data_IF_743379782739
#
_entry.id   IF_743379782739
#
_cell.length_a   1.000
_cell.length_b   1.000
_cell.length_c   1.000
_cell.angle_alpha   90.00
_cell.angle_beta   90.00
_cell.angle_gamma   90.00
#
_symmetry.space_group_name_H-M   'P 1'
#
loop_
_entity.id
_entity.type
_entity.pdbx_description
1 polymer ?
#
# COMPACT_ATOMS: atom_id res chain seq x y z
N UNK A 1 -13.02 -27.48 -0.16
CA UNK A 1 -12.72 -27.36 -1.63
C UNK A 1 -12.59 -26.19 -1.77
N UNK A 2 -13.29 -25.53 -2.06
CA UNK A 2 -13.61 -24.03 -2.71
C UNK A 2 -12.27 -23.38 -2.14
N UNK A 3 -12.22 -23.20 -0.82
CA UNK A 3 -10.76 -22.04 -0.18
C UNK A 3 -9.80 -22.63 -0.41
N UNK A 4 -9.32 -23.52 -1.09
CA UNK A 4 -7.66 -24.25 -1.61
C UNK A 4 -7.84 -23.74 -2.97
N UNK A 5 -8.67 -23.92 -3.61
CA UNK A 5 -8.70 -23.32 -4.88
C UNK A 5 -8.61 -21.73 -4.83
N UNK A 6 -9.36 -20.92 -4.28
CA UNK A 6 -9.11 -19.58 -3.88
C UNK A 6 -7.37 -19.02 -3.55
N UNK A 7 -7.04 -19.55 -2.83
CA UNK A 7 -5.38 -20.01 -2.39
C UNK A 7 -4.86 -19.94 -3.30
N UNK A 8 -4.82 -20.96 -4.28
CA UNK A 8 -3.89 -21.20 -5.54
C UNK A 8 -4.29 -20.39 -6.34
N UNK A 9 -5.31 -19.74 -7.20
CA UNK A 9 -5.94 -18.60 -8.05
C UNK A 9 -4.66 -17.17 -7.19
N UNK A 10 -5.14 -16.89 -6.22
CA UNK A 10 -4.32 -15.87 -5.36
C UNK A 10 -2.98 -15.52 -5.46
N UNK A 11 -2.26 -16.87 -5.56
CA UNK A 11 -0.92 -16.70 -5.61
C UNK A 11 -0.19 -17.12 -7.01
N UNK A 12 -1.30 -17.79 -7.90
CA UNK A 12 -0.55 -17.64 -9.57
C UNK A 12 -0.81 -16.47 -9.71
N UNK A 13 -2.02 -15.29 -9.56
CA UNK A 13 -2.26 -14.11 -9.62
C UNK A 13 -1.11 -13.04 -9.37
N UNK A 14 -0.49 -13.63 -7.88
CA UNK A 14 0.52 -12.51 -7.65
C UNK A 14 1.74 -13.17 -8.58
N UNK A 15 2.08 -13.86 -8.62
CA UNK A 15 3.24 -14.38 -9.31
C UNK A 15 3.63 -13.69 -10.37
N UNK A 16 1.86 -14.00 -11.67
CA UNK A 16 1.79 -13.59 -12.99
C UNK A 16 1.98 -12.02 -13.28
N UNK A 17 1.30 -11.48 -12.14
CA UNK A 17 1.45 -9.41 -12.07
C UNK A 17 2.67 -9.18 -11.86
N UNK A 18 3.85 -10.30 -10.44
CA UNK A 18 4.85 -9.65 -10.44
C UNK A 18 5.73 -10.51 -11.63
N UNK A 19 5.73 -11.05 -12.81
CA UNK A 19 6.37 -11.32 -13.53
C UNK A 19 6.33 -10.22 -14.67
N UNK A 20 4.59 -10.29 -14.75
CA UNK A 20 4.35 -8.85 -15.84
C UNK A 20 5.54 -7.28 -15.19
N UNK A 21 5.08 -7.05 -14.24
CA UNK A 21 6.13 -5.92 -13.71
C UNK A 21 7.10 -5.89 -14.10
N UNK A 22 7.87 -6.79 -14.23
CA UNK A 22 9.36 -7.04 -14.07
C UNK A 22 9.80 -7.05 -15.48
N UNK A 23 8.98 -7.81 -16.26
CA UNK A 23 9.13 -8.35 -17.94
C UNK A 23 8.68 -6.69 -18.53
N UNK A 24 7.98 -5.80 -18.06
CA UNK A 24 7.87 -4.95 -18.54
C UNK A 24 9.19 -3.83 -18.31
N UNK A 25 9.23 -3.55 -17.13
CA UNK A 25 10.64 -3.29 -16.53
C UNK A 25 11.65 -3.19 -17.11
N UNK A 26 12.49 -4.64 -17.16
CA UNK A 26 13.34 -5.05 -18.17
C UNK A 26 13.06 -4.91 -19.53
N UNK A 27 12.31 -4.79 -20.07
CA UNK A 27 11.87 -4.31 -21.82
C UNK A 27 12.31 -2.58 -22.10
N UNK A 28 11.86 -2.04 -21.25
CA UNK A 28 11.57 -0.11 -20.84
C UNK A 28 12.69 -0.38 -21.21
N UNK A 29 13.91 -0.56 -20.01
CA UNK A 29 15.21 -0.42 -19.76
C UNK A 29 16.25 -1.68 -21.28
N UNK A 30 15.66 -2.01 -21.70
CA UNK A 30 15.85 -2.61 -23.19
C UNK A 30 16.25 -2.40 -24.45
N UNK A 31 15.03 -1.34 -24.35
CA UNK A 31 14.49 -0.51 -25.20
C UNK A 31 15.56 0.79 -25.31
N UNK A 32 15.29 1.43 -23.97
CA UNK A 32 16.12 2.61 -24.02
C UNK A 32 17.74 2.32 -23.96
N UNK A 33 17.86 1.15 -23.51
CA UNK A 33 20.01 1.35 -24.25
C UNK A 33 19.55 0.89 -25.71
N UNK A 34 18.70 0.51 -26.12
CA UNK A 34 18.81 0.07 -27.92
C UNK A 34 18.86 1.29 -28.72
N UNK A 35 18.81 2.64 -27.86
CA UNK A 35 18.84 3.71 -28.97
C UNK A 35 17.31 4.25 -29.88
N UNK A 36 16.41 2.95 -29.99
CA UNK A 36 14.90 3.25 -30.66
C UNK A 36 14.05 4.05 -29.80
N UNK A 37 14.63 5.59 -29.42
CA UNK A 37 13.81 6.31 -28.49
C UNK A 37 12.43 6.92 -29.34
N UNK A 38 12.60 6.41 -30.45
CA UNK A 38 10.87 6.66 -31.41
C UNK A 38 9.89 5.40 -31.14
N UNK A 39 10.31 4.64 -30.71
CA UNK A 39 9.24 3.18 -30.96
C UNK A 39 9.30 3.07 -29.09
N UNK A 40 10.09 3.63 -28.24
CA UNK A 40 9.64 3.70 -26.79
C UNK A 40 8.61 4.95 -26.85
N UNK A 41 8.18 6.06 -27.49
CA UNK A 41 6.67 6.44 -27.22
C UNK A 41 5.52 5.93 -27.51
N UNK A 42 5.80 4.70 -28.66
CA UNK A 42 4.76 3.99 -29.14
C UNK A 42 3.90 2.97 -28.05
N UNK A 43 4.91 2.65 -27.04
CA UNK A 43 4.49 1.54 -25.82
C UNK A 43 4.32 2.83 -24.59
N UNK A 44 4.08 4.02 -24.64
CA UNK A 44 3.32 4.52 -23.82
C UNK A 44 1.88 4.52 -23.84
N UNK A 45 1.01 3.69 -23.27
CA UNK A 45 -0.24 3.35 -23.35
C UNK A 45 -0.53 5.10 -23.48
N UNK A 46 -1.56 5.38 -24.18
CA UNK A 46 -2.02 6.78 -24.01
C UNK A 46 -1.95 7.81 -22.78
N UNK A 47 -1.25 8.78 -22.38
CA UNK A 47 -1.32 9.19 -21.51
C UNK A 47 -2.90 9.73 -20.92
N UNK A 48 -3.09 9.40 -20.56
CA UNK A 48 -4.87 10.33 -20.16
C UNK A 48 -3.67 11.20 -18.95
N UNK A 49 -3.85 12.63 -19.37
CA UNK A 49 -3.68 13.80 -18.81
C UNK A 49 -3.64 13.86 -17.52
N UNK A 50 -3.32 12.60 -16.35
CA UNK A 50 -3.68 13.61 -15.04
C UNK A 50 -2.37 12.88 -14.22
N UNK A 51 -0.66 12.62 -14.93
CA UNK A 51 0.02 12.37 -14.15
C UNK A 51 0.65 13.01 -13.25
N UNK A 52 0.73 14.66 -13.79
CA UNK A 52 1.09 15.40 -12.46
C UNK A 52 0.84 15.20 -10.92
N UNK A 53 -0.31 15.12 -10.80
CA UNK A 53 -0.69 14.87 -9.04
C UNK A 53 0.07 13.87 -8.10
N UNK A 54 0.54 12.73 -9.31
CA UNK A 54 1.06 11.61 -8.26
C UNK A 54 2.80 11.38 -8.12
N UNK A 55 3.02 12.61 -7.64
CA UNK A 55 4.29 12.61 -7.03
C UNK A 55 4.77 11.92 -6.19
N UNK A 56 4.08 11.65 -5.24
CA UNK A 56 4.33 10.30 -4.02
C UNK A 56 2.85 9.68 -4.01
N UNK A 57 2.71 8.66 -4.39
CA UNK A 57 1.50 7.39 -4.11
C UNK A 57 2.23 6.39 -3.11
N UNK A 58 3.73 6.12 -2.92
CA UNK A 58 3.60 5.79 -1.73
C UNK A 58 3.93 5.98 -0.31
N UNK A 59 4.02 7.82 -0.18
CA UNK A 59 3.55 8.00 0.79
C UNK A 59 2.54 8.10 1.72
N UNK A 60 1.50 7.97 1.54
CA UNK A 60 0.32 7.36 1.48
C UNK A 60 0.30 6.09 2.24
N UNK A 61 0.85 5.30 1.66
CA UNK A 61 0.83 4.15 2.56
C UNK A 61 1.81 3.93 3.46
N UNK A 62 3.50 4.26 3.99
CA UNK A 62 4.16 5.09 4.62
C UNK A 62 3.94 5.18 5.78
N UNK A 63 2.71 5.95 5.81
CA UNK A 63 2.05 7.46 6.95
C UNK A 63 1.52 6.25 7.65
N UNK A 64 0.62 5.46 6.58
CA UNK A 64 -0.64 4.72 7.15
C UNK A 64 0.06 3.50 8.05
N UNK A 65 0.95 3.10 7.49
CA UNK A 65 1.49 1.61 8.43
C UNK A 65 2.64 1.82 9.57
N UNK A 66 3.18 3.25 9.34
CA UNK A 66 3.48 3.60 10.84
C UNK A 66 2.26 4.15 11.63
N UNK A 67 1.22 4.57 11.41
CA UNK A 67 0.50 4.71 12.35
C UNK A 67 -0.58 3.69 12.22
N UNK A 68 -0.84 2.80 12.00
CA UNK A 68 -0.62 0.82 12.25
C UNK A 68 -0.09 0.64 12.89
N UNK A 69 1.30 0.28 13.21
CA UNK A 69 2.44 -0.06 13.85
C UNK A 69 2.57 0.77 15.43
N UNK A 70 2.29 1.96 15.01
CA UNK A 70 2.08 2.85 16.58
C UNK A 70 0.49 2.21 17.43
N UNK A 71 -0.40 1.67 16.57
CA UNK A 71 -1.69 1.59 17.26
C UNK A 71 -1.03 0.17 17.95
N UNK A 72 -0.74 -0.99 17.11
CA UNK A 72 -0.07 -2.16 17.73
C UNK A 72 0.84 -2.01 18.81
N UNK A 73 1.87 -1.65 18.79
CA UNK A 73 2.41 -1.06 20.10
C UNK A 73 1.89 -0.25 21.17
N UNK A 74 1.29 0.94 20.97
CA UNK A 74 0.31 0.74 22.48
C UNK A 74 -0.64 -0.27 22.69
N UNK A 75 -0.80 -0.87 22.40
CA UNK A 75 -2.58 -2.30 22.64
C UNK A 75 -1.52 -3.16 23.04
N UNK A 76 -0.15 -3.53 22.69
CA UNK A 76 0.78 -3.90 23.53
C UNK A 76 1.53 -3.62 24.96
N UNK A 77 1.94 -2.84 24.84
CA UNK A 77 1.76 -1.65 26.24
C UNK A 77 0.53 -1.55 27.10
N UNK A 78 -0.37 -1.19 26.81
CA UNK A 78 -1.74 -1.25 27.56
C UNK A 78 -2.02 -2.65 27.84
N UNK A 79 -1.67 -4.03 27.15
CA UNK A 79 -1.65 -4.95 27.60
C UNK A 79 -1.09 -5.50 28.64
N UNK A 80 0.50 -5.04 28.80
CA UNK A 80 1.97 -4.64 29.60
C UNK A 80 1.28 -4.44 30.98
N UNK A 81 0.44 -3.21 30.96
CA UNK A 81 0.32 -2.50 31.95
C UNK A 81 -1.22 -2.67 32.25
N UNK A 82 -2.18 -3.30 32.04
CA UNK A 82 -3.77 -3.77 32.51
C UNK A 82 -3.58 -5.06 31.92
N UNK A 83 -3.38 -6.30 32.49
CA UNK A 83 -3.22 -7.66 32.00
C UNK A 83 -4.79 -7.77 31.92
N UNK A 84 -6.14 -7.36 32.72
CA UNK A 84 -7.15 -7.17 32.64
C UNK A 84 -8.07 -6.66 31.38
N UNK A 85 -7.82 -5.63 30.91
CA UNK A 85 -8.65 -4.65 30.05
C UNK A 85 -8.21 -5.44 28.76
N UNK A 86 -7.24 -5.98 28.40
CA UNK A 86 -7.21 -6.68 27.03
C UNK A 86 -6.87 -8.09 26.70
N UNK A 87 -8.44 -8.82 26.70
CA UNK A 87 -8.65 -9.75 26.48
C UNK A 87 -8.98 -10.44 24.72
N UNK A 88 -8.12 -10.67 23.77
CA UNK A 88 -8.18 -10.73 22.72
C UNK A 88 -9.76 -12.04 22.31
N UNK A 89 -9.63 -12.51 23.14
CA UNK A 89 -10.96 -13.49 22.68
C UNK A 89 -12.14 -13.08 22.67
N UNK A 90 -12.63 -11.45 23.97
CA UNK A 90 -13.79 -11.06 24.26
C UNK A 90 -13.56 -9.42 23.78
N UNK A 91 -12.64 -8.79 23.70
CA UNK A 91 -12.66 -7.35 23.86
C UNK A 91 -12.61 -6.93 22.32
N UNK A 92 -13.24 -6.32 21.89
CA UNK A 92 -13.31 -5.28 20.67
C UNK A 92 -12.19 -3.80 20.66
N UNK A 93 -11.59 -4.10 22.26
CA UNK A 93 -10.82 -2.75 22.23
C UNK A 93 -9.62 -2.59 21.24
N UNK A 94 -9.00 -3.90 21.18
CA UNK A 94 -7.91 -3.61 20.42
C UNK A 94 -7.88 -2.92 18.69
N UNK A 95 -9.23 -4.10 18.53
CA UNK A 95 -9.27 -3.32 17.44
C UNK A 95 -9.74 -2.07 17.12
N UNK A 96 -10.69 -1.40 17.98
CA UNK A 96 -11.13 -0.14 17.63
C UNK A 96 -9.81 0.71 18.06
N UNK A 97 -8.85 0.45 18.41
CA UNK A 97 -7.87 1.61 18.58
C UNK A 97 -7.50 1.67 17.61
N UNK A 98 -6.55 0.23 16.87
CA UNK A 98 -5.94 0.04 15.97
C UNK A 98 -6.51 0.93 14.43
N UNK A 99 -8.22 0.99 14.21
CA UNK A 99 -8.68 1.49 13.35
C UNK A 99 -8.74 2.83 13.59
N UNK A 100 -8.49 3.12 15.12
CA UNK A 100 -8.44 4.62 14.71
C UNK A 100 -7.26 5.16 14.69
N UNK A 101 -6.03 4.43 14.76
CA UNK A 101 -4.71 5.13 14.58
C UNK A 101 -4.30 4.75 12.61
N UNK A 102 -5.05 3.37 12.39
CA UNK A 102 -4.94 3.63 10.62
C UNK A 102 -5.78 5.65 10.18
N UNK A 103 -7.02 5.02 10.79
CA UNK A 103 -7.85 6.76 10.35
C UNK A 103 -6.89 7.52 10.64
N UNK A 104 -6.48 8.01 11.73
CA UNK A 104 -5.45 9.13 11.66
C UNK A 104 -4.57 9.37 10.82
N UNK A 105 -4.24 8.12 10.34
CA UNK A 105 -2.50 8.24 9.30
C UNK A 105 -3.70 8.85 8.11
N UNK A 106 -5.16 8.29 7.59
CA UNK A 106 -5.44 9.04 6.24
C UNK A 106 -5.75 10.32 6.46
N UNK A 107 -6.28 10.79 7.98
CA UNK A 107 -6.48 12.02 7.87
C UNK A 107 -5.37 13.01 8.10
N UNK A 108 -3.92 12.44 8.14
CA UNK A 108 -2.99 13.66 8.32
C UNK A 108 -2.21 13.79 6.51
N UNK A 109 -2.26 12.00 6.02
CA UNK A 109 -2.36 12.06 4.72
C UNK A 109 -2.86 13.54 4.19
N UNK A 110 -4.42 12.93 4.22
CA UNK A 110 -5.17 13.98 4.04
C UNK A 110 -4.60 15.77 3.96
N UNK A 111 -4.90 16.13 5.07
CA UNK A 111 -4.65 17.46 5.70
C UNK A 111 -3.01 17.77 5.04
N UNK A 112 -1.86 17.07 4.53
CA UNK A 112 -0.27 17.14 4.15
C UNK A 112 -0.88 17.65 3.10
N UNK A 113 -2.00 16.80 2.14
CA UNK A 113 -1.81 17.05 0.96
C UNK A 113 -2.70 18.24 0.24
N UNK A 114 -3.78 18.39 1.24
CA UNK A 114 -4.65 19.93 0.86
C UNK A 114 -3.83 20.91 1.50
N UNK A 115 -3.02 21.07 2.18
CA UNK A 115 -1.90 22.10 2.50
C UNK A 115 -0.71 22.85 1.48
N UNK A 116 -0.38 21.34 0.29
CA UNK A 116 0.38 21.62 -0.43
C UNK A 116 -0.89 22.15 -1.51
N UNK A 117 -1.44 22.02 -1.79
CA UNK A 117 -2.63 22.63 -2.95
C UNK A 117 -3.06 23.91 -2.57
N UNK A 118 -2.38 24.52 -1.73
CA UNK A 118 -2.55 26.17 -1.52
C UNK A 118 -1.35 26.86 -1.27
#
# INVERSE_FOLDING_TARGET
MMEKVFMAAIVFYAIYQTTKLISEHLLKRKIIKAGHIEKAQILDPVKLESEEINKYPSLKWGLVAFLAGLGLIIIEVLRMSYPGLINYQHSIMPVGIELVFISLGFLIYFFIMNMRKK
#
